data_IF_500230110348
#
_entry.id   IF_500230110348
#
_cell.length_a   1.000
_cell.length_b   1.000
_cell.length_c   1.000
_cell.angle_alpha   90.00
_cell.angle_beta   90.00
_cell.angle_gamma   90.00
#
_symmetry.space_group_name_H-M   'P 1'
#
loop_
_entity.id
_entity.type
_entity.pdbx_description
1 polymer ?
#
# COMPACT_ATOMS: atom_id res chain seq x y z
N UNK A 1 -3.70 -44.49 -15.63
CA UNK A 1 -2.59 -43.07 -15.47
C UNK A 1 -1.17 -43.84 -15.85
N UNK A 2 -0.41 -42.49 -16.83
CA UNK A 2 0.78 -43.44 -17.62
C UNK A 2 2.09 -43.20 -16.65
N UNK A 3 2.28 -44.19 -16.31
CA UNK A 3 3.73 -44.57 -15.49
C UNK A 3 4.57 -43.55 -15.34
N UNK A 4 4.76 -42.98 -16.65
CA UNK A 4 5.07 -41.59 -17.29
C UNK A 4 5.12 -40.30 -16.02
N UNK A 5 3.23 -40.17 -15.31
CA UNK A 5 3.00 -39.36 -14.81
C UNK A 5 3.62 -39.44 -13.54
N UNK A 6 3.69 -41.08 -13.02
CA UNK A 6 3.87 -40.95 -11.61
C UNK A 6 5.43 -40.84 -11.07
N UNK A 7 6.38 -41.64 -11.89
CA UNK A 7 7.59 -41.05 -11.81
C UNK A 7 8.47 -39.75 -12.43
N UNK A 8 7.29 -38.86 -12.96
CA UNK A 8 7.45 -37.46 -13.23
C UNK A 8 7.68 -36.33 -11.55
N UNK A 9 6.00 -37.40 -10.96
CA UNK A 9 5.45 -36.47 -10.00
C UNK A 9 6.41 -37.06 -8.40
N UNK A 10 6.95 -38.60 -8.75
CA UNK A 10 8.22 -38.90 -7.67
C UNK A 10 9.45 -37.91 -7.63
N UNK A 11 9.67 -37.47 -9.03
CA UNK A 11 10.84 -36.61 -9.46
C UNK A 11 11.02 -35.16 -8.27
N UNK A 12 9.42 -34.53 -8.93
CA UNK A 12 9.10 -33.08 -8.59
C UNK A 12 8.92 -33.42 -6.93
N UNK A 13 7.93 -34.30 -5.76
CA UNK A 13 7.92 -34.69 -4.65
C UNK A 13 9.46 -34.40 -4.55
N UNK A 14 10.70 -34.85 -4.66
CA UNK A 14 12.17 -34.92 -4.45
C UNK A 14 12.61 -33.86 -3.81
N UNK A 15 11.86 -33.07 -4.89
CA UNK A 15 12.64 -31.65 -5.10
C UNK A 15 11.79 -30.84 -3.87
N UNK A 16 10.47 -30.89 -3.56
CA UNK A 16 9.53 -30.39 -2.41
C UNK A 16 10.04 -30.48 -1.09
N UNK A 17 10.32 -32.15 -0.54
CA UNK A 17 11.15 -32.77 0.32
C UNK A 17 12.50 -32.18 0.76
N UNK A 18 12.40 -31.74 0.52
CA UNK A 18 14.30 -30.54 0.59
C UNK A 18 14.84 -30.81 2.07
N UNK A 19 15.94 -32.17 2.09
CA UNK A 19 16.42 -32.77 3.06
C UNK A 19 17.06 -31.71 3.96
N UNK A 20 16.61 -30.52 4.84
CA UNK A 20 17.27 -29.85 5.39
C UNK A 20 16.39 -30.05 6.73
N UNK A 21 17.26 -30.76 7.69
CA UNK A 21 17.26 -30.61 9.19
C UNK A 21 17.18 -29.80 9.86
N UNK A 22 17.47 -28.27 9.20
CA UNK A 22 17.28 -27.12 9.96
C UNK A 22 16.42 -26.40 9.53
N UNK A 23 15.57 -26.56 7.87
CA UNK A 23 14.98 -25.66 7.03
C UNK A 23 13.76 -26.07 7.53
N UNK A 24 12.50 -24.71 7.76
CA UNK A 24 11.25 -24.51 7.37
C UNK A 24 10.69 -25.91 6.50
N UNK A 25 10.16 -26.42 6.87
CA UNK A 25 9.32 -27.33 6.02
C UNK A 25 8.61 -26.85 5.08
N UNK A 26 8.46 -26.45 3.67
CA UNK A 26 7.37 -25.99 2.49
C UNK A 26 5.96 -26.23 3.28
N UNK A 27 5.03 -27.40 3.67
CA UNK A 27 3.87 -27.28 4.88
C UNK A 27 3.98 -26.27 5.78
N UNK A 28 4.87 -25.72 6.40
CA UNK A 28 4.97 -24.82 7.65
C UNK A 28 4.88 -23.45 7.09
N UNK A 29 5.75 -23.31 5.16
CA UNK A 29 5.69 -22.25 4.97
C UNK A 29 4.22 -21.65 4.13
N UNK A 30 3.54 -22.54 3.61
CA UNK A 30 1.89 -22.81 3.27
C UNK A 30 1.39 -21.85 4.01
N UNK A 31 1.27 -22.96 5.26
CA UNK A 31 0.88 -22.09 6.54
C UNK A 31 0.64 -20.76 6.42
N UNK A 32 2.11 -20.49 6.99
CA UNK A 32 2.81 -19.22 7.21
C UNK A 32 2.64 -18.22 6.70
N UNK A 33 1.97 -18.59 5.06
CA UNK A 33 1.83 -17.53 3.97
C UNK A 33 0.15 -17.65 3.78
N UNK A 34 -0.27 -18.40 4.31
CA UNK A 34 -2.22 -18.27 4.04
C UNK A 34 -2.23 -17.34 4.31
N UNK A 35 -3.29 -16.13 3.33
CA UNK A 35 -3.46 -15.06 4.06
C UNK A 35 -5.11 -14.62 4.78
N UNK A 36 -5.40 -15.80 4.40
CA UNK A 36 -6.81 -15.93 5.39
C UNK A 36 -7.25 -17.62 5.48
N UNK A 37 -7.20 -17.69 6.99
CA UNK A 37 -7.31 -19.01 7.52
C UNK A 37 -8.49 -18.50 8.96
N UNK A 38 -9.13 -19.99 8.96
CA UNK A 38 -10.31 -19.86 10.32
C UNK A 38 -9.58 -20.05 11.28
N UNK A 39 -10.40 -19.82 12.42
CA UNK A 39 -10.14 -19.66 13.89
C UNK A 39 -9.59 -21.23 14.79
N UNK A 40 -10.36 -22.47 13.81
CA UNK A 40 -10.13 -23.90 13.68
C UNK A 40 -8.55 -24.36 13.01
N UNK A 41 -8.05 -23.39 12.00
CA UNK A 41 -6.85 -24.25 11.87
C UNK A 41 -5.68 -23.04 12.30
N UNK A 42 -5.97 -22.49 12.89
CA UNK A 42 -5.06 -21.58 14.18
C UNK A 42 -4.55 -22.65 15.25
N UNK A 43 -6.37 -22.96 15.63
CA UNK A 43 -5.96 -23.98 17.15
C UNK A 43 -5.68 -25.52 16.72
N UNK A 44 -6.19 -26.04 15.28
CA UNK A 44 -4.72 -26.95 15.26
C UNK A 44 -3.63 -26.99 14.58
N UNK A 45 -2.99 -25.56 14.35
CA UNK A 45 -1.71 -25.41 13.67
C UNK A 45 -0.88 -24.74 15.47
N UNK A 46 -1.17 -24.29 16.31
CA UNK A 46 -1.02 -24.32 17.92
C UNK A 46 -0.57 -25.41 18.48
N UNK A 47 -1.83 -26.68 18.44
CA UNK A 47 -1.67 -27.72 19.18
C UNK A 47 -0.30 -28.57 18.35
N UNK A 48 -0.40 -28.68 17.02
CA UNK A 48 0.59 -29.64 16.48
C UNK A 48 2.18 -29.29 16.88
N UNK A 49 2.32 -27.75 16.96
CA UNK A 49 3.76 -27.29 17.55
C UNK A 49 3.76 -27.74 19.05
N UNK A 50 2.70 -27.65 19.94
CA UNK A 50 2.95 -28.39 21.51
C UNK A 50 3.33 -29.93 21.21
N UNK A 51 2.89 -30.31 20.29
CA UNK A 51 2.94 -32.04 20.23
C UNK A 51 4.69 -32.37 19.77
N UNK A 52 5.06 -31.30 18.90
CA UNK A 52 6.91 -31.87 18.60
C UNK A 52 7.85 -31.62 19.78
N UNK A 53 7.31 -31.31 20.62
CA UNK A 53 8.38 -30.79 21.82
C UNK A 53 8.55 -32.13 22.80
N UNK A 54 7.94 -33.03 22.40
CA UNK A 54 7.84 -34.31 23.48
C UNK A 54 8.67 -35.27 23.27
N UNK A 55 9.25 -35.67 21.84
CA UNK A 55 9.81 -37.08 21.83
C UNK A 55 11.82 -36.75 21.77
N UNK A 56 11.95 -36.30 22.12
CA UNK A 56 13.85 -36.98 22.18
C UNK A 56 14.60 -36.59 23.62
N UNK A 57 15.62 -37.85 23.57
CA UNK A 57 15.91 -37.74 25.15
C UNK A 57 16.36 -37.24 25.94
N UNK A 58 16.71 -36.79 26.91
CA UNK A 58 16.79 -35.85 27.90
C UNK A 58 18.17 -35.65 27.99
N UNK A 59 19.12 -34.81 27.57
CA UNK A 59 20.49 -34.46 28.20
C UNK A 59 20.25 -33.12 28.60
N UNK A 60 20.63 -33.02 29.77
CA UNK A 60 20.20 -31.29 30.71
C UNK A 60 21.92 -30.89 30.22
N UNK A 61 21.94 -29.93 29.34
CA UNK A 61 23.07 -28.71 29.36
C UNK A 61 22.57 -27.77 28.35
N UNK A 62 22.76 -26.38 29.16
CA UNK A 62 22.75 -25.56 28.02
C UNK A 62 22.41 -24.30 27.27
N UNK A 63 21.49 -23.66 27.41
CA UNK A 63 21.48 -22.05 26.35
C UNK A 63 20.93 -22.10 25.11
N UNK A 64 19.23 -22.06 24.72
CA UNK A 64 18.95 -20.71 24.18
C UNK A 64 17.68 -20.94 23.99
N UNK A 65 17.14 -19.15 24.32
CA UNK A 65 15.65 -19.33 23.85
C UNK A 65 15.28 -19.79 22.65
N UNK A 66 14.83 -20.72 22.35
CA UNK A 66 14.42 -21.10 20.98
C UNK A 66 12.83 -20.91 21.18
N UNK A 67 12.32 -19.78 21.32
CA UNK A 67 11.32 -19.29 21.54
C UNK A 67 10.76 -20.50 20.22
N UNK A 68 9.44 -21.51 20.29
CA UNK A 68 8.76 -21.67 19.32
C UNK A 68 8.27 -20.49 18.45
N UNK A 69 8.39 -20.92 16.98
CA UNK A 69 8.58 -20.12 15.83
C UNK A 69 7.26 -19.70 15.77
N UNK A 70 5.92 -19.36 16.64
CA UNK A 70 4.79 -18.99 15.94
C UNK A 70 4.61 -19.08 14.51
N UNK A 71 3.94 -20.07 13.96
CA UNK A 71 3.31 -20.07 12.48
C UNK A 71 2.76 -18.70 12.28
N UNK A 72 2.09 -18.74 12.71
CA UNK A 72 0.84 -17.31 12.94
C UNK A 72 0.89 -16.07 14.07
N UNK A 73 2.16 -15.46 13.78
CA UNK A 73 2.24 -14.55 14.84
C UNK A 73 1.19 -13.31 14.66
N UNK A 74 0.78 -12.96 13.74
CA UNK A 74 -0.16 -11.91 13.77
C UNK A 74 -1.27 -12.56 12.99
N UNK A 75 -2.52 -12.12 13.60
CA UNK A 75 -3.52 -11.63 12.71
C UNK A 75 -4.81 -10.92 13.38
N UNK A 76 -5.54 -10.16 12.74
CA UNK A 76 -6.65 -9.47 12.66
C UNK A 76 -7.90 -10.82 12.70
N UNK A 77 -9.34 -10.54 13.46
CA UNK A 77 -10.60 -11.28 12.95
C UNK A 77 -10.87 -10.37 11.92
N UNK A 78 -11.54 -11.16 10.92
CA UNK A 78 -11.96 -10.51 9.56
C UNK A 78 -13.15 -9.99 9.30
N UNK A 79 -14.11 -11.34 10.19
CA UNK A 79 -15.53 -12.00 9.76
C UNK A 79 -16.09 -12.59 10.08
N UNK A 80 -16.96 -13.54 10.31
CA UNK A 80 -17.53 -15.30 10.23
C UNK A 80 -18.01 -15.68 8.97
N UNK A 81 -17.64 -17.21 8.79
CA UNK A 81 -18.13 -17.78 8.23
C UNK A 81 -19.99 -18.09 8.75
N UNK A 82 -20.99 -17.50 7.71
CA UNK A 82 -22.27 -18.18 8.06
C UNK A 82 -22.75 -18.74 7.20
N UNK A 83 -22.28 -19.98 6.55
CA UNK A 83 -22.20 -20.97 5.94
C UNK A 83 -21.87 -22.34 6.28
N UNK A 84 -20.77 -22.08 7.31
CA UNK A 84 -19.87 -23.14 7.32
C UNK A 84 -19.95 -23.12 9.28
N UNK A 85 -21.35 -23.91 9.91
CA UNK A 85 -21.20 -23.35 11.37
C UNK A 85 -20.37 -24.79 11.71
N UNK A 86 -19.58 -24.13 12.64
CA UNK A 86 -19.41 -25.25 13.76
C UNK A 86 -19.83 -26.18 14.26
N UNK A 87 -19.00 -27.04 14.78
CA UNK A 87 -19.96 -28.43 15.79
C UNK A 87 -21.10 -28.22 16.64
N UNK A 88 -20.55 -26.73 17.09
CA UNK A 88 -22.41 -26.27 17.78
C UNK A 88 -22.89 -25.27 17.46
N UNK A 89 -23.00 -25.24 15.88
CA UNK A 89 -23.83 -24.28 15.35
C UNK A 89 -23.42 -23.21 14.96
N UNK A 90 -22.19 -22.81 15.26
CA UNK A 90 -21.86 -21.38 15.68
C UNK A 90 -20.78 -20.96 14.14
N UNK A 91 -21.28 -19.81 13.73
CA UNK A 91 -20.42 -18.93 13.06
C UNK A 91 -18.93 -19.34 12.90
N UNK A 92 -18.06 -19.33 12.40
CA UNK A 92 -16.64 -20.14 12.18
C UNK A 92 -15.94 -18.51 12.03
N UNK A 93 -14.78 -18.10 12.81
CA UNK A 93 -14.57 -17.13 12.81
C UNK A 93 -13.39 -17.13 11.84
N UNK A 94 -13.02 -16.24 10.93
CA UNK A 94 -12.23 -15.97 10.09
C UNK A 94 -10.93 -14.63 10.36
N UNK A 95 -9.99 -15.30 9.95
CA UNK A 95 -8.62 -14.50 10.28
C UNK A 95 -7.88 -13.91 9.34
N UNK A 96 -7.76 -12.96 9.39
CA UNK A 96 -6.42 -12.18 8.08
C UNK A 96 -4.97 -12.17 8.49
N UNK A 97 -4.80 -12.91 8.23
CA UNK A 97 -2.74 -13.25 8.29
C UNK A 97 -2.42 -11.95 8.30
N UNK A 98 -1.71 -10.83 8.86
CA UNK A 98 -1.14 -9.56 9.05
C UNK A 98 0.09 -9.78 9.15
N UNK A 99 0.94 -10.97 9.12
CA UNK A 99 2.04 -11.18 8.21
C UNK A 99 3.02 -11.78 7.49
N UNK A 100 1.66 -12.13 6.67
CA UNK A 100 2.09 -12.49 5.09
C UNK A 100 1.37 -11.43 4.48
N UNK A 101 2.22 -11.38 3.31
CA UNK A 101 1.79 -10.77 2.01
C UNK A 101 0.56 -10.89 1.33
N UNK A 102 -0.22 -10.22 1.13
CA UNK A 102 -1.95 -10.61 0.39
C UNK A 102 -1.79 -9.39 -0.54
N UNK A 103 -2.98 -10.01 -1.39
CA UNK A 103 -3.63 -9.35 -2.26
C UNK A 103 -4.76 -9.33 -2.34
N UNK A 104 -6.00 -8.28 -2.53
CA UNK A 104 -7.38 -8.60 -1.95
C UNK A 104 -7.91 -7.99 -3.13
N UNK A 105 -8.88 -8.15 -3.86
CA UNK A 105 -9.93 -7.41 -4.70
C UNK A 105 -10.96 -7.42 -4.16
N UNK A 106 -12.06 -6.54 -3.55
CA UNK A 106 -13.38 -6.65 -3.09
C UNK A 106 -14.02 -5.42 -3.91
N UNK A 107 -15.30 -6.55 -4.46
CA UNK A 107 -16.50 -6.01 -4.92
C UNK A 107 -17.58 -6.31 -4.68
N UNK A 108 -18.60 -5.97 -5.16
CA UNK A 108 -19.94 -5.96 -4.43
C UNK A 108 -20.96 -4.91 -4.93
N UNK A 109 -22.46 -5.12 -4.58
CA UNK A 109 -23.44 -4.11 -5.18
C UNK A 109 -23.11 -2.88 -4.20
N UNK A 110 -23.35 -2.05 -4.54
CA UNK A 110 -23.73 -0.54 -3.63
C UNK A 110 -24.19 -0.95 -2.13
N UNK A 111 -23.61 -0.21 -1.02
CA UNK A 111 -24.23 -0.62 0.40
C UNK A 111 -23.66 -2.23 0.80
N UNK A 112 -23.22 -2.88 -0.29
CA UNK A 112 -22.66 -4.57 0.23
C UNK A 112 -21.34 -4.13 1.22
N UNK A 113 -20.57 -3.52 2.01
CA UNK A 113 -19.89 -3.21 2.96
C UNK A 113 -18.45 -3.10 2.79
N UNK A 114 -18.52 -3.16 1.15
CA UNK A 114 -17.00 -3.07 0.35
C UNK A 114 -15.56 -2.49 1.68
N UNK A 115 -16.08 -1.31 1.59
CA UNK A 115 -15.50 -0.25 2.38
C UNK A 115 -15.68 -0.42 3.98
N UNK A 116 -16.48 -1.34 4.26
CA UNK A 116 -15.99 -1.88 5.88
C UNK A 116 -14.54 -2.96 5.82
N UNK A 117 -15.27 -3.42 4.95
CA UNK A 117 -14.34 -5.19 4.75
C UNK A 117 -12.85 -4.19 4.67
N UNK A 118 -12.60 -3.01 3.53
CA UNK A 118 -11.43 -2.59 3.48
C UNK A 118 -11.05 -1.82 5.00
N UNK A 119 -11.79 -1.39 5.57
CA UNK A 119 -11.71 -0.81 6.96
C UNK A 119 -11.11 -1.56 7.70
N UNK A 120 -11.85 -2.97 8.03
CA UNK A 120 -11.40 -4.25 8.95
C UNK A 120 -9.93 -4.62 8.77
N UNK A 121 -9.61 -4.38 7.33
CA UNK A 121 -8.66 -5.50 6.91
C UNK A 121 -7.40 -3.84 7.21
N UNK A 122 -7.58 -2.98 6.87
CA UNK A 122 -7.03 -1.75 7.81
C UNK A 122 -6.99 -1.83 9.42
N UNK A 123 -7.67 -2.22 9.70
CA UNK A 123 -7.40 -1.99 11.52
C UNK A 123 -7.27 -2.65 11.86
N UNK A 124 -6.95 -4.26 11.58
CA UNK A 124 -6.13 -5.74 11.23
C UNK A 124 -4.47 -5.20 11.56
N UNK A 125 -4.47 -4.12 10.08
CA UNK A 125 -2.76 -4.28 10.12
C UNK A 125 -2.22 -2.71 10.74
N UNK A 126 -3.14 -2.16 11.35
CA UNK A 126 -2.98 -0.29 12.00
C UNK A 126 -3.09 -0.79 13.47
N UNK A 127 -4.18 -1.02 14.52
CA UNK A 127 -4.63 -0.82 15.49
C UNK A 127 -4.03 -2.25 15.82
N UNK A 128 -3.42 -2.19 17.50
CA UNK A 128 -3.61 -3.10 18.74
C UNK A 128 -4.91 -3.09 19.15
N UNK A 129 -5.53 -4.22 18.90
CA UNK A 129 -7.03 -4.43 20.33
C UNK A 129 -6.73 -5.73 19.98
N UNK A 130 -6.68 -5.80 21.89
CA UNK A 130 -6.34 -7.54 21.93
C UNK A 130 -7.73 -8.14 21.55
N UNK A 131 -9.17 -7.32 21.70
CA UNK A 131 -10.36 -7.90 21.46
C UNK A 131 -10.28 -9.14 20.19
N UNK A 132 -10.03 -8.70 19.07
CA UNK A 132 -10.19 -8.67 17.87
C UNK A 132 -8.78 -9.09 17.47
N UNK A 133 -7.62 -8.43 17.65
CA UNK A 133 -6.41 -8.93 16.75
C UNK A 133 -5.18 -9.24 17.44
N UNK A 134 -4.31 -10.09 17.20
CA UNK A 134 -3.14 -9.95 18.10
C UNK A 134 -2.16 -9.83 16.43
N UNK A 135 -1.73 -8.43 17.29
CA UNK A 135 -0.78 -7.42 16.40
C UNK A 135 0.09 -7.03 17.34
N UNK A 136 1.61 -7.75 16.87
CA UNK A 136 3.00 -7.04 17.64
C UNK A 136 3.62 -6.09 16.63
N UNK A 137 3.39 -6.15 15.80
CA UNK A 137 4.01 -4.75 14.85
C UNK A 137 2.99 -4.19 13.86
N UNK A 138 2.27 -3.13 14.18
CA UNK A 138 1.57 -2.78 13.46
C UNK A 138 2.40 -2.17 12.53
N UNK A 139 1.84 -2.14 11.34
CA UNK A 139 2.64 -1.44 9.92
C UNK A 139 2.29 -0.14 9.80
N UNK A 140 2.77 0.67 8.81
CA UNK A 140 2.30 1.66 7.90
C UNK A 140 1.03 1.57 6.53
N UNK A 141 -0.11 1.83 6.92
CA UNK A 141 -0.86 1.91 5.46
C UNK A 141 -1.11 3.10 4.85
N UNK A 142 -1.06 2.82 3.62
CA UNK A 142 -1.39 3.69 2.06
C UNK A 142 -2.37 3.55 1.37
N UNK A 143 -3.30 4.44 1.35
CA UNK A 143 -4.86 4.47 0.30
C UNK A 143 -4.80 5.10 -0.43
N UNK A 144 -4.83 4.77 -1.34
CA UNK A 144 -4.92 5.30 -3.05
C UNK A 144 -6.66 5.30 -2.90
N UNK A 145 -7.24 6.68 -3.01
CA UNK A 145 -8.75 6.79 -3.51
C UNK A 145 -8.59 7.63 -4.41
N UNK A 146 -8.93 6.80 -5.56
CA UNK A 146 -9.65 6.96 -7.02
C UNK A 146 -11.26 7.49 -6.80
N UNK A 147 -11.74 8.79 -7.07
CA UNK A 147 -13.12 8.66 -7.30
C UNK A 147 -13.05 9.79 -8.81
N UNK A 148 -14.27 9.26 -9.95
CA UNK A 148 -14.34 9.93 -10.78
C UNK A 148 -15.37 11.20 -10.70
N UNK A 149 -16.48 11.12 -9.61
CA UNK A 149 -17.10 12.10 -10.07
C UNK A 149 -16.93 13.41 -8.99
N UNK A 150 -15.64 13.73 -8.81
CA UNK A 150 -14.66 14.63 -8.21
C UNK A 150 -15.58 15.69 -7.45
N UNK A 151 -16.90 15.29 -6.53
CA UNK A 151 -18.00 15.80 -6.04
C UNK A 151 -17.67 15.75 -4.68
N UNK A 152 -16.66 15.67 -4.49
CA UNK A 152 -16.08 16.43 -3.04
C UNK A 152 -16.31 14.85 -1.90
N UNK A 153 -15.91 13.63 -2.47
CA UNK A 153 -16.22 12.76 -1.62
C UNK A 153 -15.64 12.31 -1.01
N UNK A 154 -15.56 12.02 0.49
CA UNK A 154 -13.93 11.65 1.01
C UNK A 154 -13.80 9.87 0.90
N UNK A 155 -12.62 9.70 1.40
CA UNK A 155 -12.11 8.49 1.24
C UNK A 155 -12.65 8.09 2.29
N UNK A 156 -13.25 6.90 2.51
CA UNK A 156 -14.09 6.34 3.89
C UNK A 156 -13.17 5.98 4.92
N UNK A 157 -12.22 5.17 4.42
CA UNK A 157 -10.58 5.32 5.03
C UNK A 157 -10.17 6.39 5.96
N UNK A 158 -10.60 7.29 5.69
CA UNK A 158 -10.44 8.47 6.93
C UNK A 158 -11.08 8.39 7.79
N UNK A 159 -12.60 7.53 7.94
CA UNK A 159 -13.48 7.09 9.26
C UNK A 159 -12.07 6.65 9.90
N UNK A 160 -11.01 5.97 9.95
CA UNK A 160 -9.91 5.72 10.76
C UNK A 160 -9.65 6.35 12.17
N UNK A 161 -9.29 7.58 11.75
CA UNK A 161 -9.49 8.73 12.55
C UNK A 161 -10.13 8.78 13.97
N UNK A 162 -11.26 7.96 13.90
CA UNK A 162 -12.25 8.58 15.18
C UNK A 162 -11.91 6.95 15.37
N UNK A 163 -11.42 5.79 15.68
CA UNK A 163 -10.30 4.89 15.90
C UNK A 163 -9.30 5.25 16.96
N UNK A 164 -8.71 6.38 16.45
CA UNK A 164 -7.43 6.71 17.61
C UNK A 164 -5.79 6.93 16.41
N UNK A 165 -6.83 6.16 15.03
CA UNK A 165 -5.39 6.57 13.99
C UNK A 165 -5.14 7.84 13.51
N UNK A 166 -3.91 8.38 13.78
CA UNK A 166 -3.53 8.94 12.58
C UNK A 166 -3.31 9.41 11.42
N UNK A 167 -4.29 10.18 10.40
CA UNK A 167 -4.91 9.51 9.46
C UNK A 167 -4.37 11.66 9.00
N UNK A 168 -3.43 11.06 7.64
CA UNK A 168 -2.92 12.20 7.36
C UNK A 168 -3.10 12.00 5.58
N UNK A 169 -4.27 13.07 5.56
CA UNK A 169 -4.81 13.10 4.02
C UNK A 169 -4.25 13.94 3.02
N UNK A 170 -3.42 13.40 1.88
CA UNK A 170 -2.81 14.33 0.79
C UNK A 170 -3.47 14.56 -0.42
N UNK A 171 -4.10 16.00 -0.59
CA UNK A 171 -4.75 15.87 -2.02
C UNK A 171 -4.63 17.04 -2.85
N UNK A 172 -4.70 17.01 -3.99
CA UNK A 172 -4.18 18.13 -4.93
C UNK A 172 -4.33 19.41 -4.79
N UNK A 173 -3.68 19.94 -5.09
CA UNK A 173 -3.88 21.51 -4.56
C UNK A 173 -4.86 22.26 -5.53
N UNK A 174 -5.51 21.78 -6.53
CA UNK A 174 -6.34 22.85 -6.79
C UNK A 174 -7.95 22.25 -6.43
N UNK A 175 -7.77 21.12 -5.94
CA UNK A 175 -9.81 20.45 -4.92
C UNK A 175 -8.89 20.60 -3.31
N UNK A 176 -7.86 21.42 -2.98
CA UNK A 176 -7.42 21.53 -1.23
C UNK A 176 -8.48 21.86 -0.69
N UNK A 177 -9.33 22.82 -0.63
CA UNK A 177 -10.24 23.64 -0.04
C UNK A 177 -11.40 23.10 0.11
N UNK A 178 -12.17 22.62 -1.25
CA UNK A 178 -13.03 21.69 -1.27
C UNK A 178 -13.34 20.31 -0.50
N UNK A 179 -11.70 19.69 -0.80
CA UNK A 179 -11.69 18.24 0.18
C UNK A 179 -11.00 18.52 1.41
N UNK A 180 -10.59 19.86 1.97
CA UNK A 180 -10.35 20.30 3.17
C UNK A 180 -11.97 20.58 4.23
N UNK A 181 -12.59 21.11 3.39
CA UNK A 181 -14.10 21.48 4.15
C UNK A 181 -14.84 19.90 4.06
N UNK A 182 -14.73 19.00 3.22
CA UNK A 182 -15.24 18.25 3.32
C UNK A 182 -15.23 16.68 4.20
N UNK A 183 -13.42 16.82 4.54
CA UNK A 183 -12.82 15.91 5.68
C UNK A 183 -12.59 16.61 6.80
N UNK A 184 -12.95 18.31 7.15
CA UNK A 184 -12.99 18.56 8.26
C UNK A 184 -14.69 18.29 9.19
N UNK A 185 -15.62 18.74 7.44
CA UNK A 185 -17.01 18.41 8.23
C UNK A 185 -17.26 17.12 8.81
N UNK A 186 -16.89 16.25 7.70
CA UNK A 186 -17.09 14.49 8.45
C UNK A 186 -16.40 14.10 9.39
N UNK A 187 -14.96 14.43 9.52
CA UNK A 187 -14.09 14.00 10.87
C UNK A 187 -13.29 14.82 11.44
N UNK A 188 -13.40 16.37 10.84
CA UNK A 188 -12.66 16.93 12.13
C UNK A 188 -12.77 17.65 13.58
N UNK A 189 -13.57 16.17 14.17
CA UNK A 189 -13.68 16.30 15.65
C UNK A 189 -12.65 15.44 16.39
N UNK A 190 -12.35 14.59 15.16
CA UNK A 190 -11.31 13.26 16.20
C UNK A 190 -10.04 14.13 16.26
N UNK A 191 -9.66 15.36 15.42
CA UNK A 191 -7.92 15.46 16.22
C UNK A 191 -6.96 14.70 15.46
N UNK A 192 -7.03 13.68 15.26
CA UNK A 192 -6.27 12.82 14.35
C UNK A 192 -5.95 12.55 13.22
N UNK A 193 -7.17 13.66 12.18
CA UNK A 193 -6.94 14.11 10.91
C UNK A 193 -6.22 14.93 10.83
N UNK A 194 -5.15 14.84 9.45
CA UNK A 194 -4.43 16.24 9.14
C UNK A 194 -5.00 16.08 7.43
N UNK A 195 -4.89 17.23 6.89
CA UNK A 195 -5.40 17.43 5.51
C UNK A 195 -4.77 18.67 5.12
N UNK A 196 -3.49 17.84 4.18
CA UNK A 196 -2.20 18.81 3.41
C UNK A 196 -2.41 18.73 2.19
N UNK A 197 -1.70 19.63 1.37
CA UNK A 197 -1.74 19.68 -0.19
C UNK A 197 -0.45 18.54 -0.64
N UNK A 198 -0.81 17.82 -1.63
CA UNK A 198 0.39 16.69 -1.96
C UNK A 198 0.95 17.61 -2.18
N UNK A 199 2.45 18.31 -2.59
CA UNK A 199 3.61 18.43 -3.10
C UNK A 199 4.84 17.78 -3.12
N UNK A 200 5.32 17.40 -4.55
CA UNK A 200 6.75 17.11 -4.46
C UNK A 200 8.12 18.19 -4.21
N UNK A 201 9.32 17.25 -3.04
CA UNK A 201 10.38 17.95 -3.17
C UNK A 201 11.09 17.87 -4.14
N UNK A 202 12.27 19.30 -4.19
CA UNK A 202 12.99 18.84 -5.08
C UNK A 202 13.93 17.36 -5.59
N UNK A 203 14.04 16.84 -4.35
CA UNK A 203 14.93 15.36 -4.24
C UNK A 203 13.80 14.40 -4.64
N UNK A 204 12.76 14.66 -4.76
CA UNK A 204 11.41 13.67 -5.33
C UNK A 204 11.39 14.02 -6.74
N UNK A 205 12.35 15.21 -7.23
CA UNK A 205 11.96 15.32 -9.18
C UNK A 205 12.93 14.43 -9.79
N UNK A 206 12.50 13.66 -10.26
CA UNK A 206 13.37 12.71 -11.08
C UNK A 206 13.22 13.81 -12.73
N UNK A 207 13.65 13.10 -13.74
CA UNK A 207 13.81 13.40 -15.08
C UNK A 207 12.54 13.48 -15.99
N UNK A 208 12.18 11.90 -15.54
CA UNK A 208 10.81 11.14 -15.98
C UNK A 208 9.59 11.93 -15.06
N UNK A 209 9.78 11.87 -13.99
CA UNK A 209 8.54 12.55 -13.21
C UNK A 209 8.39 14.18 -14.02
N UNK A 210 9.50 14.99 -13.74
CA UNK A 210 8.72 16.27 -14.29
C UNK A 210 8.58 16.31 -15.39
N UNK A 211 9.03 15.41 -16.77
CA UNK A 211 8.43 15.46 -17.84
C UNK A 211 7.46 14.82 -18.10
N UNK A 212 6.71 13.97 -16.92
CA UNK A 212 4.77 13.81 -16.96
C UNK A 212 4.50 14.29 -16.62
N UNK A 213 4.76 15.52 -15.48
CA UNK A 213 4.48 16.62 -14.42
C UNK A 213 4.14 17.38 -15.69
N UNK A 214 5.23 17.70 -16.72
CA UNK A 214 4.93 18.75 -17.53
C UNK A 214 3.53 18.36 -18.68
N UNK A 215 3.32 17.08 -18.56
CA UNK A 215 2.06 16.69 -19.49
C UNK A 215 3.06 16.59 -21.03
N UNK A 216 3.84 15.89 -20.76
CA UNK A 216 5.08 15.44 -21.92
C UNK A 216 4.88 13.98 -22.08
N UNK A 217 4.38 13.97 -23.30
CA UNK A 217 4.44 12.63 -24.08
C UNK A 217 5.11 12.76 -25.09
N UNK A 218 6.10 11.51 -25.16
CA UNK A 218 7.00 11.34 -26.41
C UNK A 218 5.94 11.10 -27.56
N UNK A 219 5.74 12.25 -27.94
CA UNK A 219 4.87 11.89 -29.18
C UNK A 219 6.21 12.08 -30.53
N UNK A 220 5.34 11.81 -31.58
CA UNK A 220 6.05 12.31 -33.23
C UNK A 220 6.62 13.26 -33.37
N UNK A 221 6.76 14.44 -32.70
CA UNK A 221 7.42 15.82 -32.45
C UNK A 221 7.70 16.18 -31.22
N UNK A 222 9.10 16.31 -31.01
CA UNK A 222 9.20 16.78 -29.94
C UNK A 222 9.56 18.49 -30.14
N UNK A 223 8.80 19.26 -29.22
CA UNK A 223 9.36 20.83 -29.35
C UNK A 223 10.82 21.10 -28.94
N UNK A 224 11.62 21.96 -29.68
CA UNK A 224 13.06 22.39 -29.27
C UNK A 224 13.46 22.75 -28.17
N UNK A 225 12.25 23.52 -26.97
CA UNK A 225 12.32 23.37 -26.15
C UNK A 225 12.26 22.98 -25.24
N UNK A 226 11.77 21.45 -25.43
CA UNK A 226 11.80 20.21 -24.55
C UNK A 226 13.08 19.64 -24.83
N UNK A 227 13.72 19.48 -25.81
CA UNK A 227 15.07 19.17 -26.38
C UNK A 227 15.94 20.30 -25.71
N UNK A 228 15.78 21.46 -25.30
CA UNK A 228 16.87 22.31 -24.23
C UNK A 228 16.71 21.57 -22.39
N UNK A 229 15.20 22.01 -22.40
CA UNK A 229 14.81 21.26 -20.66
C UNK A 229 15.79 19.66 -20.76
N UNK A 230 15.34 19.06 -21.82
CA UNK A 230 16.19 17.45 -21.37
C UNK A 230 17.74 17.31 -21.20
N UNK A 231 17.97 18.49 -22.57
CA UNK A 231 19.99 18.78 -22.07
C UNK A 231 20.21 19.02 -20.98
N UNK A 232 19.21 20.39 -20.23
CA UNK A 232 19.72 20.77 -19.11
C UNK A 232 19.39 19.43 -17.78
N UNK A 233 18.45 19.18 -17.82
CA UNK A 233 18.23 17.69 -16.95
C UNK A 233 19.58 16.85 -16.67
N UNK A 234 19.57 16.51 -18.20
CA UNK A 234 21.16 15.67 -18.20
C UNK A 234 22.04 15.88 -17.82
N UNK A 235 22.34 17.20 -18.46
CA UNK A 235 23.61 18.06 -17.71
C UNK A 235 23.57 17.92 -15.98
N UNK A 236 22.54 18.25 -15.24
CA UNK A 236 22.10 18.00 -14.11
C UNK A 236 22.52 16.98 -13.56
N UNK A 237 22.10 15.83 -13.92
CA UNK A 237 22.23 14.57 -13.59
C UNK A 237 23.80 13.95 -13.40
N UNK A 238 24.31 14.21 -14.62
CA UNK A 238 26.05 13.73 -14.99
C UNK A 238 26.56 14.70 -13.81
N UNK A 239 26.42 15.56 -13.24
CA UNK A 239 26.99 16.17 -12.30
C UNK A 239 26.70 15.63 -10.64
N UNK A 240 26.26 14.99 -11.02
CA UNK A 240 26.17 13.84 -9.39
C UNK A 240 25.38 14.41 -8.58
N UNK A 241 25.12 15.81 -8.76
CA UNK A 241 24.44 16.77 -7.32
C UNK A 241 22.95 16.04 -7.28
N UNK A 242 22.21 16.15 -6.77
CA UNK A 242 20.54 16.30 -6.30
C UNK A 242 20.20 17.43 -6.66
N UNK A 243 18.75 17.10 -7.59
CA UNK A 243 18.18 17.96 -8.77
C UNK A 243 17.67 19.23 -8.21
N UNK A 244 17.90 20.55 -7.84
CA UNK A 244 17.79 21.54 -7.61
C UNK A 244 16.70 22.09 -8.38
N UNK A 245 15.11 22.93 -8.24
CA UNK A 245 14.64 23.16 -9.26
C UNK A 245 14.95 25.04 -9.24
N UNK A 246 16.08 25.37 -8.24
CA UNK A 246 16.27 26.77 -7.99
C UNK A 246 17.65 27.02 -9.23
N UNK A 247 18.41 25.52 -9.42
CA UNK A 247 19.51 25.89 -10.40
C UNK A 247 19.32 25.24 -11.76
N UNK A 248 17.99 24.42 -11.69
CA UNK A 248 17.27 24.42 -13.26
C UNK A 248 16.71 25.66 -13.54
N UNK A 249 16.44 26.44 -12.74
CA UNK A 249 15.54 27.81 -13.35
C UNK A 249 16.52 28.64 -13.88
N UNK A 250 17.54 28.73 -12.93
CA UNK A 250 19.17 30.02 -13.16
C UNK A 250 19.35 29.24 -14.94
N UNK A 251 19.47 27.57 -14.75
CA UNK A 251 20.16 27.57 -15.92
C UNK A 251 19.02 27.88 -17.35
N UNK A 252 18.04 27.70 -17.00
CA UNK A 252 16.90 27.68 -18.54
C UNK A 252 16.61 29.22 -18.93
N UNK A 253 16.73 30.24 -17.47
CA UNK A 253 16.87 31.54 -17.61
C UNK A 253 17.87 31.97 -18.68
N UNK A 254 18.88 31.02 -18.34
CA UNK A 254 20.13 31.71 -19.14
C UNK A 254 20.11 31.43 -20.69
N UNK A 255 19.12 30.63 -21.13
CA UNK A 255 19.04 30.33 -22.61
C UNK A 255 18.10 30.81 -23.73
N UNK A 256 18.63 30.97 -24.94
CA UNK A 256 17.27 31.84 -25.70
C UNK A 256 16.62 30.95 -26.35
N UNK A 257 15.17 31.60 -25.97
CA UNK A 257 13.92 30.82 -26.84
C UNK A 257 13.02 31.29 -28.00
N UNK A 258 13.06 31.01 -29.08
CA UNK A 258 11.61 32.08 -29.82
C UNK A 258 10.75 32.11 -29.15
N UNK A 259 9.89 33.35 -28.92
CA UNK A 259 9.19 34.08 -28.24
C UNK A 259 7.52 32.96 -28.18
N UNK A 260 7.53 32.23 -28.95
CA UNK A 260 6.27 31.35 -29.51
C UNK A 260 7.00 29.79 -28.22
N UNK A 261 8.49 29.80 -27.91
CA UNK A 261 8.32 28.69 -27.42
C UNK A 261 8.58 28.79 -26.45
N UNK A 262 9.08 29.96 -25.91
CA UNK A 262 8.76 30.26 -24.43
C UNK A 262 7.77 30.51 -23.80
N UNK A 263 6.54 31.19 -24.50
CA UNK A 263 5.33 31.08 -23.86
C UNK A 263 4.88 29.27 -23.91
N UNK A 264 5.46 28.59 -24.68
CA UNK A 264 4.80 27.05 -24.96
C UNK A 264 5.27 26.42 -23.28
N UNK A 265 6.67 26.84 -23.21
CA UNK A 265 7.47 26.13 -22.22
C UNK A 265 7.18 26.64 -20.69
N UNK A 266 6.22 27.93 -20.63
CA UNK A 266 6.03 28.27 -19.17
C UNK A 266 4.86 27.78 -18.97
N UNK A 267 3.96 27.59 -19.66
CA UNK A 267 2.72 26.53 -19.49
C UNK A 267 2.66 25.57 -18.86
N UNK A 268 3.76 25.11 -19.12
CA UNK A 268 4.29 23.48 -19.49
C UNK A 268 5.15 23.38 -17.32
N UNK A 269 5.61 24.32 -17.44
CA UNK A 269 6.42 24.54 -16.39
C UNK A 269 5.92 25.29 -15.40
N UNK A 270 4.59 25.81 -15.33
CA UNK A 270 3.74 26.24 -14.54
C UNK A 270 3.12 25.22 -14.19
N UNK A 271 2.41 23.92 -15.04
CA UNK A 271 1.67 22.87 -14.58
C UNK A 271 2.67 22.01 -13.49
N UNK A 272 4.24 22.55 -13.73
CA UNK A 272 4.75 21.53 -12.96
C UNK A 272 5.26 22.06 -11.40
N UNK A 273 5.49 23.44 -11.37
CA UNK A 273 5.77 24.16 -10.44
C UNK A 273 4.57 23.73 -9.55
N UNK A 274 3.55 23.98 -10.25
CA UNK A 274 1.83 23.47 -9.22
C UNK A 274 2.07 22.57 -8.37
N UNK A 275 2.79 21.41 -9.13
CA UNK A 275 3.15 19.96 -7.84
C UNK A 275 4.77 20.11 -6.41
N UNK A 276 5.34 21.45 -6.94
CA UNK A 276 6.34 21.53 -6.57
C UNK A 276 5.81 22.20 -5.06
N UNK A 277 7.12 21.73 -4.12
CA UNK A 277 6.97 22.25 -2.76
C UNK A 277 7.48 23.62 -2.56
N UNK A 278 7.23 25.03 -2.39
CA UNK A 278 8.39 26.05 -2.23
C UNK A 278 9.21 25.75 -1.11
N UNK A 279 10.55 26.66 -1.07
CA UNK A 279 10.88 26.65 0.15
C UNK A 279 10.33 26.82 1.23
N UNK A 280 9.32 27.79 1.51
CA UNK A 280 8.36 28.22 2.70
C UNK A 280 8.06 27.27 3.10
N UNK A 281 7.40 26.48 2.07
CA UNK A 281 6.56 25.22 2.09
C UNK A 281 7.26 24.53 3.19
N UNK A 282 8.64 23.74 2.61
CA UNK A 282 9.42 22.32 3.19
C UNK A 282 9.90 22.73 4.55
N UNK A 283 9.77 23.89 5.29
CA UNK A 283 9.64 24.24 6.99
C UNK A 283 9.12 24.27 7.54
N UNK A 284 7.39 23.86 7.41
CA UNK A 284 6.43 23.88 8.26
C UNK A 284 6.67 21.70 8.29
N UNK A 285 7.12 21.63 7.57
CA UNK A 285 7.41 19.65 7.77
C UNK A 285 7.97 19.22 8.61
N UNK A 286 8.87 19.99 9.12
CA UNK A 286 10.70 19.46 9.94
C UNK A 286 9.96 19.29 11.27
N UNK A 287 9.01 19.59 11.61
CA UNK A 287 8.14 19.50 12.84
C UNK A 287 7.38 18.12 12.86
N UNK A 288 7.35 17.44 12.22
CA UNK A 288 6.56 16.12 12.53
C UNK A 288 6.82 14.75 12.40
N UNK A 289 7.08 14.42 13.30
CA UNK A 289 7.87 12.98 13.72
C UNK A 289 6.66 11.88 12.94
N UNK A 290 7.40 10.64 12.83
CA UNK A 290 7.28 9.44 12.46
C UNK A 290 5.46 9.06 12.84
N UNK A 291 4.34 9.32 11.68
CA UNK A 291 3.27 9.29 11.99
C UNK A 291 2.74 8.49 10.21
N UNK A 292 1.93 7.14 10.95
CA UNK A 292 1.28 6.63 9.54
C UNK A 292 0.27 7.42 8.38
N UNK A 293 0.93 7.30 7.13
CA UNK A 293 0.47 8.27 6.03
C UNK A 293 -0.13 7.18 5.37
N UNK A 294 -1.80 8.05 4.85
CA UNK A 294 -2.75 7.53 4.41
C UNK A 294 -3.10 8.47 2.78
N UNK A 295 -2.30 7.97 1.78
CA UNK A 295 -2.42 8.90 0.71
C UNK A 295 -3.42 8.84 -0.23
N UNK A 296 -4.76 9.37 -0.51
CA UNK A 296 -6.08 9.50 -0.93
C UNK A 296 -5.78 10.29 -2.82
N UNK A 297 -5.01 9.98 -3.25
CA UNK A 297 -5.06 10.71 -4.89
C UNK A 297 -6.95 11.24 -5.50
N UNK A 298 -6.65 12.03 -5.39
CA UNK A 298 -7.70 13.03 -6.37
C UNK A 298 -7.16 13.08 -7.52
N UNK A 299 -7.87 12.95 -8.40
CA UNK A 299 -6.95 12.75 -9.86
C UNK A 299 -6.49 14.88 -10.45
N UNK A 300 -5.89 15.14 -10.96
CA UNK A 300 -5.39 16.51 -11.25
C UNK A 300 -6.26 16.76 -12.93
N UNK A 301 -6.90 17.46 -12.86
CA UNK A 301 -7.92 17.66 -13.82
C UNK A 301 -6.74 17.62 -15.13
N UNK A 302 -6.89 16.82 -16.60
CA UNK A 302 -6.61 16.07 -17.59
C UNK A 302 -6.04 14.92 -18.18
N UNK A 303 -6.55 14.41 -19.21
CA UNK A 303 -6.03 13.86 -19.66
C UNK A 303 -6.52 12.30 -19.48
N UNK A 304 -7.41 11.90 -20.80
CA UNK A 304 -7.87 10.55 -21.11
C UNK A 304 -6.62 9.09 -21.26
N UNK A 305 -7.30 8.18 -21.06
CA UNK A 305 -6.29 7.15 -21.15
C UNK A 305 -6.67 5.65 -20.66
N UNK A 306 -6.39 4.41 -21.75
CA UNK A 306 -7.14 3.58 -21.66
C UNK A 306 -6.93 2.15 -20.58
N UNK A 307 -7.99 1.79 -20.75
CA UNK A 307 -8.58 -0.11 -20.13
C UNK A 307 -7.55 -0.70 -20.65
N UNK A 308 -6.98 -1.65 -19.21
CA UNK A 308 -6.19 -2.60 -19.42
C UNK A 308 -6.16 -3.39 -17.91
N UNK A 309 -7.24 -4.83 -18.32
CA UNK A 309 -7.95 -5.47 -17.04
C UNK A 309 -6.62 -7.07 -17.15
N UNK A 310 -6.08 -7.19 -16.79
CA UNK A 310 -5.88 -8.50 -16.29
C UNK A 310 -6.37 -9.17 -15.04
N UNK A 311 -6.97 -10.47 -14.97
CA UNK A 311 -7.88 -10.64 -13.76
C UNK A 311 -7.30 -12.27 -13.66
N UNK A 312 -7.22 -12.28 -12.24
CA UNK A 312 -7.65 -13.64 -11.61
C UNK A 312 -8.37 -13.51 -10.24
N UNK A 313 -9.59 -14.54 -10.13
CA UNK A 313 -10.14 -14.52 -9.34
C UNK A 313 -10.53 -16.09 -8.69
N UNK A 314 -10.82 -15.54 -7.96
CA UNK A 314 -11.01 -16.74 -6.32
C UNK A 314 -12.57 -16.11 -5.80
N UNK A 315 -13.19 -17.22 -6.17
CA UNK A 315 -14.89 -17.11 -5.51
C UNK A 315 -14.51 -17.82 -4.34
N UNK A 316 -15.08 -16.86 -3.14
CA UNK A 316 -15.54 -17.02 -1.98
C UNK A 316 -16.91 -16.63 -1.87
N UNK A 317 -17.50 -17.47 -0.80
CA UNK A 317 -18.81 -17.57 -0.46
C UNK A 317 -19.38 -15.97 0.44
N UNK A 318 -20.30 -15.81 0.94
CA UNK A 318 -20.84 -14.88 1.68
C UNK A 318 -20.28 -14.58 3.10
N UNK A 319 -19.49 -13.54 2.70
CA UNK A 319 -18.63 -13.18 4.33
C UNK A 319 -19.56 -11.42 5.35
N UNK A 320 -19.34 -11.90 6.38
CA UNK A 320 -20.07 -10.90 7.32
C UNK A 320 -18.94 -10.47 7.87
N UNK A 321 -18.57 -9.27 7.30
CA UNK A 321 -17.46 -7.98 8.47
C UNK A 321 -17.94 -7.55 9.88
N UNK A 322 -17.08 -7.58 10.40
CA UNK A 322 -17.54 -7.01 12.29
C UNK A 322 -17.33 -5.59 12.05
#
# INVERSE_FOLDING_TARGET
MSSAYDEERERYLQLYHGSDSNARSGRQEEIRTTPLFSLAVKQQVDSTESQSDGSGPTHPEEDINTAASDIMPQYGLLGFNIEELDDAGQPQPLLINTNAPNSAFICGSQGSGKSYTLSCMLESCLIEDVRVSKLSSPITGVVFHYDLDAAGSVAEAASLCSRGIKVRVLVSRSNYHALKAAYDKKHGKSGNLTVVPMLLQDHQLTVARMLKLMSFDQGTSVPLYMEVIQRILRDMAVMGKRFSFADFQTKLDAEKFAGGQQSMMNMRLELLKSFCATATQTRMRLGVDNGQSVLSMGRPVGGEGRDGTIGLSAGFGRLRAT
#
